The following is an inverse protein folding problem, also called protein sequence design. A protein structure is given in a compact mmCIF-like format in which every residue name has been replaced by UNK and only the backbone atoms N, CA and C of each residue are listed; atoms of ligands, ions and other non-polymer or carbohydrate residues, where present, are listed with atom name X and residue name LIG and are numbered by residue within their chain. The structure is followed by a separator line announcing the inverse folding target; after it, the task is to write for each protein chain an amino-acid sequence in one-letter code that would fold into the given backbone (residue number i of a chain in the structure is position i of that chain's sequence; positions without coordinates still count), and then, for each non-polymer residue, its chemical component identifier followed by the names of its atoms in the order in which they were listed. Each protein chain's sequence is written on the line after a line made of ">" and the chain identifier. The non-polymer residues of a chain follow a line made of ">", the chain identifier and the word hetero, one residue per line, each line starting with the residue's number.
data_IF_375152843481
#
_entry.id   IF_375152843481
#
_cell.length_a   1.000
_cell.length_b   1.000
_cell.length_c   1.000
_cell.angle_alpha   90.00
_cell.angle_beta   90.00
_cell.angle_gamma   90.00
#
_symmetry.space_group_name_H-M   'P 1'
#
loop_
_entity.id
_entity.type
_entity.pdbx_description
1 polymer ?
#
# COMPACT_ATOMS: atom_id res chain seq x y z
N UNK A 1 -9.54 63.38 -54.29
CA UNK A 1 -7.86 63.22 -53.51
C UNK A 1 -8.19 61.76 -52.55
N UNK A 2 -7.49 60.76 -52.57
CA UNK A 2 -7.65 59.75 -51.63
C UNK A 2 -6.37 60.05 -50.84
N UNK A 3 -6.78 59.99 -48.93
CA UNK A 3 -5.74 59.68 -47.77
C UNK A 3 -5.52 58.55 -48.26
N UNK A 4 -4.02 58.77 -47.98
CA UNK A 4 -2.98 56.87 -47.93
C UNK A 4 -3.15 57.20 -46.32
N UNK A 5 -4.15 56.49 -45.91
CA UNK A 5 -3.83 55.80 -44.26
C UNK A 5 -3.40 54.59 -44.25
N UNK A 6 -1.84 55.11 -44.07
CA UNK A 6 -0.93 53.71 -43.90
C UNK A 6 -0.49 54.02 -42.20
N UNK A 7 -1.62 52.40 -42.08
CA UNK A 7 -0.86 52.41 -40.36
C UNK A 7 0.31 51.59 -40.48
N UNK A 8 0.82 51.75 -39.88
CA UNK A 8 2.60 51.25 -39.35
C UNK A 8 2.29 49.80 -39.43
N UNK A 9 2.71 49.11 -40.17
CA UNK A 9 2.81 47.34 -39.80
C UNK A 9 3.45 47.29 -38.52
N UNK A 10 4.06 48.02 -37.68
CA UNK A 10 4.66 47.54 -36.30
C UNK A 10 3.11 48.14 -35.63
N UNK A 11 2.01 48.94 -35.87
CA UNK A 11 1.08 49.19 -34.70
C UNK A 11 0.26 47.86 -35.19
N UNK A 12 0.01 46.90 -36.44
CA UNK A 12 -0.65 45.46 -36.42
C UNK A 12 -0.16 44.38 -36.27
N UNK A 13 1.34 44.53 -35.65
CA UNK A 13 2.39 43.37 -35.14
C UNK A 13 2.80 43.23 -33.60
N UNK A 14 1.85 43.39 -32.69
CA UNK A 14 2.40 43.03 -31.68
C UNK A 14 2.52 41.48 -31.47
N UNK A 15 4.27 41.04 -31.45
CA UNK A 15 4.45 39.96 -31.41
C UNK A 15 3.94 39.33 -29.78
N UNK A 16 3.66 37.51 -30.34
CA UNK A 16 3.05 37.45 -29.02
C UNK A 16 3.90 37.47 -27.66
N UNK A 17 3.31 37.74 -26.58
CA UNK A 17 4.49 37.51 -25.35
C UNK A 17 4.19 36.40 -24.75
N UNK A 18 5.90 35.81 -25.20
CA UNK A 18 6.28 34.70 -24.81
C UNK A 18 5.60 34.19 -23.08
N UNK A 19 5.87 35.47 -22.15
CA UNK A 19 5.51 35.63 -20.53
C UNK A 19 4.69 36.33 -20.47
N UNK A 20 3.36 36.62 -20.05
CA UNK A 20 2.75 37.23 -19.31
C UNK A 20 2.23 37.40 -17.66
N UNK A 21 2.79 38.42 -17.12
CA UNK A 21 2.65 38.44 -15.64
C UNK A 21 0.63 39.20 -14.96
N UNK A 22 0.00 38.87 -14.58
CA UNK A 22 -1.37 39.41 -14.46
C UNK A 22 -1.05 40.55 -13.68
N UNK A 23 -2.22 41.37 -14.03
CA UNK A 23 -1.92 43.00 -13.36
C UNK A 23 -1.98 42.75 -12.21
N UNK A 24 -2.23 41.99 -11.45
CA UNK A 24 -2.14 42.35 -9.83
C UNK A 24 -1.00 41.30 -9.17
N UNK A 25 0.11 40.77 -10.06
CA UNK A 25 1.60 40.34 -10.25
C UNK A 25 1.67 38.86 -9.50
N UNK A 26 -0.12 38.05 -9.16
CA UNK A 26 0.04 36.53 -8.79
C UNK A 26 0.40 36.06 -9.25
N UNK A 27 0.40 35.78 -11.08
CA UNK A 27 0.65 34.55 -11.58
C UNK A 27 1.71 35.08 -12.81
N UNK A 28 2.49 34.35 -13.42
CA UNK A 28 2.85 33.91 -14.16
C UNK A 28 2.20 32.97 -15.06
N UNK A 29 2.39 33.38 -16.44
CA UNK A 29 2.39 32.37 -17.70
C UNK A 29 3.30 32.46 -18.73
N UNK A 30 3.57 31.13 -19.33
CA UNK A 30 4.41 30.40 -20.13
C UNK A 30 4.11 30.27 -21.10
N UNK A 31 3.40 31.11 -22.52
CA UNK A 31 2.75 30.23 -24.04
C UNK A 31 3.65 29.36 -24.55
N UNK A 32 3.47 28.63 -25.16
CA UNK A 32 4.34 27.24 -25.85
C UNK A 32 6.07 27.92 -25.55
N UNK A 33 6.15 27.98 -24.26
CA UNK A 33 7.39 27.89 -23.96
C UNK A 33 8.25 26.96 -22.90
N UNK A 34 9.00 26.62 -23.18
CA UNK A 34 10.19 25.27 -22.03
C UNK A 34 10.50 26.64 -21.34
N UNK A 35 9.93 26.15 -19.85
CA UNK A 35 10.51 26.60 -18.70
C UNK A 35 11.66 25.91 -18.34
N UNK A 36 12.73 26.28 -17.78
CA UNK A 36 14.29 25.67 -17.18
C UNK A 36 14.34 26.32 -16.12
N UNK A 37 13.94 25.85 -14.47
CA UNK A 37 14.46 26.84 -13.29
C UNK A 37 15.52 25.89 -12.79
N UNK A 38 16.14 26.16 -12.13
CA UNK A 38 17.00 25.65 -10.93
C UNK A 38 16.29 24.95 -9.74
N UNK A 39 16.88 25.47 -8.47
CA UNK A 39 16.40 25.28 -7.97
C UNK A 39 15.36 25.87 -7.03
N UNK A 40 14.05 25.68 -7.09
CA UNK A 40 12.64 26.27 -6.29
C UNK A 40 12.95 25.98 -4.80
N UNK A 41 13.24 26.87 -3.97
CA UNK A 41 13.29 26.82 -2.72
C UNK A 41 12.57 28.73 -2.29
N UNK A 42 11.56 28.69 -0.93
CA UNK A 42 11.81 29.21 -0.19
C UNK A 42 12.67 30.43 0.70
N UNK A 43 12.79 31.66 0.68
CA UNK A 43 14.06 32.09 1.23
C UNK A 43 13.33 32.18 2.68
N UNK A 44 12.35 32.22 2.87
CA UNK A 44 11.74 32.46 3.81
C UNK A 44 10.60 31.34 4.49
N UNK A 45 10.87 31.09 6.06
CA UNK A 45 9.54 29.81 6.49
C UNK A 45 8.17 30.47 5.58
N UNK A 46 7.50 29.35 5.13
CA UNK A 46 6.66 29.61 4.10
C UNK A 46 5.25 28.95 5.22
N UNK A 47 4.04 30.08 5.05
CA UNK A 47 3.20 29.72 5.96
C UNK A 47 2.36 28.27 5.98
N UNK A 48 2.04 27.89 6.76
CA UNK A 48 1.37 26.45 7.14
C UNK A 48 0.31 26.07 5.50
N UNK A 49 -0.50 27.71 4.57
CA UNK A 49 -1.34 27.49 4.22
C UNK A 49 -1.18 27.24 2.87
N UNK A 50 0.04 27.73 2.26
CA UNK A 50 1.01 28.07 0.81
C UNK A 50 0.80 27.14 0.08
N UNK A 51 0.06 26.79 -0.33
CA UNK A 51 0.26 25.32 -1.39
C UNK A 51 0.60 25.20 -2.66
N UNK A 52 1.92 23.96 -3.07
CA UNK A 52 2.23 24.05 -4.63
C UNK A 52 0.86 23.61 -5.24
N UNK A 53 -0.49 24.33 -6.05
CA UNK A 53 -1.05 23.24 -6.93
C UNK A 53 -0.36 23.40 -8.60
N UNK A 54 -0.72 22.20 -8.56
CA UNK A 54 -0.48 21.60 -10.37
C UNK A 54 -1.97 21.30 -10.75
N UNK A 55 -2.42 21.84 -11.37
CA UNK A 55 -3.73 22.00 -11.82
C UNK A 55 -3.43 20.67 -13.59
N UNK A 56 -3.65 19.46 -13.71
CA UNK A 56 -3.58 18.55 -14.79
C UNK A 56 -2.25 17.56 -14.49
N UNK A 57 -2.51 16.97 -15.76
CA UNK A 57 -0.96 15.74 -16.03
C UNK A 57 0.61 16.56 -15.63
N UNK A 58 0.76 16.04 -14.71
CA UNK A 58 2.36 15.99 -14.85
C UNK A 58 3.31 15.00 -14.77
N UNK A 59 4.64 15.04 -15.56
CA UNK A 59 5.43 14.02 -15.92
C UNK A 59 6.71 14.54 -15.27
N UNK A 60 7.44 13.75 -14.13
CA UNK A 60 8.39 13.55 -13.83
C UNK A 60 9.39 12.89 -14.13
N UNK A 61 10.91 13.18 -14.62
CA UNK A 61 11.33 12.64 -14.92
C UNK A 61 13.04 12.49 -14.60
N UNK A 62 13.00 11.27 -12.96
CA UNK A 62 13.86 11.11 -11.93
C UNK A 62 13.39 11.21 -10.57
N UNK A 63 13.83 10.59 -9.78
CA UNK A 63 13.50 10.43 -8.57
C UNK A 63 12.32 11.80 -8.03
N UNK A 64 11.38 11.13 -7.20
CA UNK A 64 10.56 12.20 -6.24
C UNK A 64 10.57 11.65 -5.05
N UNK A 65 11.15 12.53 -4.03
CA UNK A 65 11.63 12.40 -2.72
C UNK A 65 10.66 12.80 -1.65
N UNK A 66 9.40 12.44 -1.29
CA UNK A 66 8.47 12.99 -0.28
C UNK A 66 8.98 12.46 1.09
N UNK A 67 9.16 13.67 1.90
CA UNK A 67 9.52 13.19 3.80
C UNK A 67 8.55 13.02 4.46
N UNK A 68 7.45 13.34 4.10
CA UNK A 68 6.33 13.37 4.77
C UNK A 68 5.10 12.39 3.64
N UNK A 69 3.65 12.37 4.36
CA UNK A 69 2.96 11.67 3.34
C UNK A 69 2.68 11.82 1.86
N UNK A 70 2.15 10.80 1.10
CA UNK A 70 1.78 11.20 0.27
C UNK A 70 0.17 10.42 0.03
N UNK A 71 -0.70 11.37 -0.37
CA UNK A 71 -1.83 11.11 -0.89
C UNK A 71 -2.54 10.55 -2.20
N UNK A 72 -2.98 9.83 -2.37
CA UNK A 72 -3.27 9.19 -3.83
C UNK A 72 -4.42 9.14 -4.07
N UNK A 73 -5.33 10.16 -5.04
CA UNK A 73 -6.85 9.66 -4.95
C UNK A 73 -7.45 8.89 -5.74
N UNK A 74 -6.29 8.32 -6.47
CA UNK A 74 -6.67 7.50 -8.09
C UNK A 74 -5.73 6.02 -7.64
N UNK A 75 -5.26 5.17 -8.80
CA UNK A 75 -4.46 4.05 -9.09
C UNK A 75 -3.23 4.44 -8.65
N UNK A 76 -2.56 3.16 -8.27
CA UNK A 76 -1.03 3.56 -8.60
C UNK A 76 0.01 2.07 -9.39
N UNK A 77 -0.28 2.54 -10.49
CA UNK A 77 0.58 1.59 -11.32
C UNK A 77 2.12 1.41 -11.86
N UNK A 78 2.79 0.60 -11.61
CA UNK A 78 3.93 0.05 -12.10
C UNK A 78 4.10 -1.06 -13.32
N UNK A 79 4.39 -0.19 -14.66
CA UNK A 79 4.15 -1.12 -15.50
C UNK A 79 5.33 -1.45 -16.54
N UNK A 80 6.54 -1.03 -15.67
CA UNK A 80 7.66 -1.48 -15.93
C UNK A 80 8.14 -3.14 -15.54
N UNK A 81 8.17 -4.42 -15.59
CA UNK A 81 8.55 -5.42 -15.02
C UNK A 81 9.91 -5.51 -14.59
N UNK A 82 10.61 -4.17 -15.02
CA UNK A 82 12.13 -4.52 -14.16
C UNK A 82 11.64 -3.21 -12.90
N UNK A 83 11.03 -2.88 -13.25
CA UNK A 83 10.85 -1.42 -11.79
C UNK A 83 9.82 -2.46 -10.71
N UNK A 84 10.45 -2.53 -9.58
CA UNK A 84 9.80 -3.09 -8.75
C UNK A 84 8.83 -2.33 -7.07
N UNK A 85 7.81 -2.25 -6.65
CA UNK A 85 7.41 -1.37 -5.87
C UNK A 85 7.96 -1.73 -4.53
N UNK A 86 8.82 -1.78 -3.81
CA UNK A 86 9.73 -1.83 -2.84
C UNK A 86 8.52 -0.79 -0.98
N UNK A 87 8.59 -1.86 -0.03
CA UNK A 87 7.94 -1.07 0.92
C UNK A 87 8.89 -1.46 1.93
N UNK A 88 9.39 -0.40 2.18
CA UNK A 88 10.22 -0.80 3.58
C UNK A 88 9.52 -0.51 5.10
N UNK A 89 8.55 -1.47 5.78
CA UNK A 89 8.00 -1.08 6.43
C UNK A 89 6.66 -2.07 6.88
N UNK A 90 5.81 -1.96 7.14
CA UNK A 90 4.35 -2.36 7.37
C UNK A 90 3.27 -1.92 6.48
N UNK A 91 2.50 -2.62 5.61
CA UNK A 91 1.46 -2.43 4.84
C UNK A 91 0.09 -2.71 5.16
N UNK A 92 -0.87 -2.00 5.52
CA UNK A 92 -2.28 -2.36 5.25
C UNK A 92 -3.28 -2.42 3.93
N UNK A 93 -3.72 -3.44 3.55
CA UNK A 93 -4.27 -3.44 2.70
C UNK A 93 -5.77 -3.55 2.91
N UNK A 94 -7.00 -3.10 2.77
CA UNK A 94 -8.58 -3.17 2.95
C UNK A 94 -8.73 -3.48 1.63
N UNK A 95 -8.57 -4.49 1.13
CA UNK A 95 -9.25 -5.11 0.02
C UNK A 95 -8.36 -6.83 -0.19
N UNK A 96 -8.15 -6.78 -1.89
CA UNK A 96 -7.92 -7.94 -2.21
C UNK A 96 -6.52 -8.24 -2.53
N UNK A 97 -5.81 -8.82 -2.01
CA UNK A 97 -3.94 -9.29 -2.44
C UNK A 97 -4.39 -10.01 -3.51
N UNK A 98 -4.11 -9.70 -5.10
CA UNK A 98 -3.98 -10.91 -6.08
C UNK A 98 -2.32 -11.34 -6.21
N UNK A 99 -2.03 -12.05 -6.40
CA UNK A 99 -0.23 -12.62 -6.79
C UNK A 99 -0.44 -13.97 -6.79
N UNK A 100 0.54 -14.02 -7.56
CA UNK A 100 1.33 -15.35 -8.06
C UNK A 100 1.40 -16.21 -6.49
N UNK A 101 2.54 -15.42 -6.11
CA UNK A 101 3.11 -15.86 -4.90
C UNK A 101 3.61 -15.27 -3.64
N UNK A 102 3.42 -15.73 -2.49
CA UNK A 102 3.63 -14.89 -0.99
C UNK A 102 4.95 -15.83 -0.72
N UNK A 103 6.26 -15.52 -0.74
CA UNK A 103 7.17 -15.68 0.44
C UNK A 103 7.75 -15.14 1.41
N UNK A 104 7.54 -16.09 2.31
CA UNK A 104 7.67 -15.50 4.02
C UNK A 104 8.99 -15.48 4.30
N UNK A 105 9.80 -14.77 5.03
CA UNK A 105 11.78 -15.07 5.12
C UNK A 105 10.91 -16.18 6.34
N UNK A 106 11.89 -17.01 6.72
CA UNK A 106 12.07 -18.69 7.89
C UNK A 106 13.18 -18.91 7.73
N UNK A 107 14.21 -17.83 7.54
CA UNK A 107 15.80 -18.33 8.00
C UNK A 107 15.94 -18.73 9.29
N UNK A 108 16.63 -19.33 10.02
CA UNK A 108 17.23 -19.72 11.19
C UNK A 108 17.43 -18.88 11.66
N UNK A 109 18.78 -18.11 11.14
CA UNK A 109 19.30 -16.70 11.81
C UNK A 109 17.87 -15.43 12.30
N UNK A 110 16.92 -15.37 11.71
CA UNK A 110 15.94 -14.49 12.12
C UNK A 110 14.81 -15.34 13.49
N UNK A 111 15.19 -16.27 13.73
CA UNK A 111 14.81 -17.31 14.80
C UNK A 111 15.21 -17.45 16.32
N UNK A 112 15.07 -17.15 17.13
CA UNK A 112 15.66 -17.50 18.76
C UNK A 112 14.90 -18.39 19.11
N UNK A 113 15.29 -18.92 20.45
CA UNK A 113 14.48 -19.92 21.28
C UNK A 113 13.52 -21.30 20.40
N UNK A 114 14.46 -21.29 19.67
CA UNK A 114 13.81 -22.37 18.43
C UNK A 114 13.68 -24.18 19.48
N UNK A 115 12.38 -24.22 19.65
CA UNK A 115 11.78 -25.75 20.74
C UNK A 115 10.69 -26.62 19.52
N UNK A 116 11.14 -27.94 19.35
CA UNK A 116 9.89 -28.54 18.57
C UNK A 116 8.65 -28.59 19.19
N UNK A 117 7.99 -28.76 18.68
CA UNK A 117 6.53 -28.70 19.06
C UNK A 117 6.28 -29.83 19.33
N UNK A 118 5.07 -30.05 20.84
CA UNK A 118 4.95 -31.19 21.54
C UNK A 118 3.22 -31.32 21.40
N UNK A 119 2.95 -32.51 22.44
CA UNK A 119 1.69 -32.71 22.55
C UNK A 119 0.75 -31.86 22.83
N UNK A 120 1.28 -30.35 23.51
CA UNK A 120 0.16 -29.11 23.86
C UNK A 120 0.07 -28.59 22.75
N UNK A 121 0.33 -28.83 21.55
CA UNK A 121 -0.19 -27.51 20.14
C UNK A 121 -1.03 -28.70 20.10
N UNK A 122 -2.35 -28.11 19.66
CA UNK A 122 -3.15 -29.68 19.11
C UNK A 122 -4.45 -28.76 18.62
N UNK A 123 -5.06 -29.31 17.45
CA UNK A 123 -6.18 -28.72 16.99
C UNK A 123 -7.52 -28.82 17.99
N UNK A 124 -7.72 -29.69 18.62
CA UNK A 124 -8.82 -30.45 18.82
C UNK A 124 -10.12 -29.04 19.52
N UNK A 125 -9.33 -28.23 20.22
CA UNK A 125 -10.23 -27.16 20.88
C UNK A 125 -10.37 -25.86 19.38
N UNK A 126 -10.06 -26.28 18.44
CA UNK A 126 -10.34 -24.95 17.56
C UNK A 126 -11.60 -25.65 17.05
N UNK A 127 -12.19 -24.48 16.59
CA UNK A 127 -13.61 -24.26 16.14
C UNK A 127 -13.68 -23.48 14.73
N UNK A 128 -13.56 -24.34 13.42
CA UNK A 128 -13.71 -23.93 12.28
C UNK A 128 -15.27 -23.73 12.02
N UNK A 129 -15.50 -22.36 11.61
CA UNK A 129 -16.82 -21.94 11.45
C UNK A 129 -17.16 -22.14 9.80
N UNK A 130 -18.37 -21.82 9.50
CA UNK A 130 -18.51 -21.68 7.87
C UNK A 130 -19.82 -20.46 8.01
N UNK A 131 -19.54 -19.42 7.69
CA UNK A 131 -19.75 -17.68 7.66
C UNK A 131 -19.72 -16.90 6.53
N UNK A 132 -20.92 -16.13 6.19
CA UNK A 132 -20.54 -14.72 5.41
C UNK A 132 -20.29 -13.46 6.05
N UNK A 133 -19.21 -12.89 5.25
CA UNK A 133 -19.00 -11.49 5.56
C UNK A 133 -19.99 -10.42 5.29
N UNK A 134 -20.31 -9.49 5.95
CA UNK A 134 -20.81 -8.44 5.86
C UNK A 134 -21.34 -8.12 4.68
N UNK A 135 -22.05 -7.83 3.59
CA UNK A 135 -22.76 -7.20 2.71
C UNK A 135 -21.86 -8.08 1.48
N UNK A 136 -21.40 -9.53 1.97
CA UNK A 136 -20.91 -10.15 0.68
C UNK A 136 -21.99 -11.69 1.03
N UNK A 137 -22.15 -12.46 -0.08
CA UNK A 137 -23.20 -13.27 -0.29
C UNK A 137 -22.40 -14.69 -0.47
N UNK A 138 -20.85 -14.70 -0.47
CA UNK A 138 -19.89 -15.69 -0.42
C UNK A 138 -19.57 -16.77 1.03
N UNK A 139 -19.85 -17.56 1.14
CA UNK A 139 -19.50 -18.68 2.36
C UNK A 139 -18.15 -18.81 2.12
N UNK A 140 -17.78 -18.16 3.17
CA UNK A 140 -16.22 -18.53 3.85
C UNK A 140 -16.32 -19.14 4.77
N UNK A 141 -14.90 -20.17 4.96
CA UNK A 141 -14.48 -21.24 6.20
C UNK A 141 -13.58 -20.40 6.77
N UNK A 142 -13.49 -20.60 8.08
CA UNK A 142 -12.73 -20.09 8.55
C UNK A 142 -12.32 -20.03 10.26
N UNK A 143 -11.81 -18.79 11.47
CA UNK A 143 -11.97 -19.26 12.43
C UNK A 143 -12.96 -17.72 13.29
N UNK A 144 -13.42 -17.48 14.23
CA UNK A 144 -13.62 -16.44 15.06
C UNK A 144 -12.62 -16.20 15.58
N UNK A 145 -11.91 -14.79 15.61
CA UNK A 145 -10.80 -14.45 15.98
C UNK A 145 -10.59 -14.57 17.79
N UNK A 146 -11.51 -14.13 18.45
CA UNK A 146 -11.39 -14.06 19.90
C UNK A 146 -11.81 -15.59 20.31
N UNK A 147 -12.18 -16.19 19.64
CA UNK A 147 -12.54 -18.17 19.92
C UNK A 147 -11.35 -18.85 19.66
N UNK A 148 -10.37 -18.37 18.71
CA UNK A 148 -8.94 -18.58 18.60
C UNK A 148 -7.87 -18.01 19.60
N UNK A 149 -8.15 -17.15 19.66
CA UNK A 149 -7.41 -16.48 21.06
C UNK A 149 -7.04 -17.12 22.15
N UNK A 150 -8.09 -17.18 22.79
CA UNK A 150 -8.57 -18.37 23.85
C UNK A 150 -7.30 -19.44 23.28
N UNK A 151 -7.08 -19.99 22.78
CA UNK A 151 -6.82 -21.37 22.76
C UNK A 151 -4.79 -21.11 21.86
N UNK A 152 -4.77 -19.86 20.69
CA UNK A 152 -3.69 -19.35 20.56
C UNK A 152 -3.76 -18.07 20.54
N UNK A 153 -3.50 -17.23 21.43
CA UNK A 153 -3.26 -15.66 22.21
C UNK A 153 -2.18 -15.41 20.75
N UNK A 154 -1.02 -15.78 20.64
CA UNK A 154 -0.48 -14.91 19.62
C UNK A 154 -0.68 -14.90 18.48
N UNK A 155 -1.65 -15.45 17.75
CA UNK A 155 -1.85 -15.89 16.70
C UNK A 155 -2.90 -14.65 15.80
N UNK A 156 -3.36 -14.08 16.91
CA UNK A 156 -4.67 -13.18 17.20
C UNK A 156 -3.94 -11.88 16.99
N UNK A 157 -4.52 -10.67 16.79
CA UNK A 157 -4.01 -9.33 16.85
C UNK A 157 -5.08 -8.52 16.90
N UNK A 158 -5.01 -7.54 18.36
CA UNK A 158 -6.20 -6.90 18.32
C UNK A 158 -7.25 -7.25 19.64
N UNK A 159 -7.98 -6.91 19.82
CA UNK A 159 -8.98 -6.86 21.46
C UNK A 159 -10.38 -7.07 21.05
N UNK A 160 -10.75 -7.90 21.42
CA UNK A 160 -12.25 -8.08 21.07
C UNK A 160 -13.10 -6.87 21.91
N UNK A 161 -14.05 -6.29 20.76
CA UNK A 161 -15.12 -5.16 21.06
C UNK A 161 -14.34 -3.74 20.94
N UNK A 162 -13.25 -3.90 20.72
CA UNK A 162 -12.25 -2.45 20.85
C UNK A 162 -12.55 -1.71 19.05
N UNK A 163 -12.53 -0.48 18.78
CA UNK A 163 -12.37 -0.38 17.72
C UNK A 163 -11.60 -0.39 16.83
N UNK A 164 -10.54 -1.10 16.73
CA UNK A 164 -9.46 -1.57 16.24
C UNK A 164 -10.11 -3.42 15.78
N UNK A 165 -10.57 -3.57 14.54
CA UNK A 165 -10.68 -5.29 13.92
C UNK A 165 -10.06 -6.26 14.50
N UNK A 166 -10.58 -7.41 15.07
CA UNK A 166 -9.24 -8.51 15.48
C UNK A 166 -8.54 -8.97 13.91
N UNK A 167 -7.46 -9.64 14.03
CA UNK A 167 -7.01 -10.29 13.16
C UNK A 167 -6.23 -11.45 12.90
N UNK A 168 -6.39 -12.68 12.46
CA UNK A 168 -5.77 -14.22 12.57
C UNK A 168 -4.54 -14.43 11.41
N UNK A 169 -3.56 -14.25 12.03
CA UNK A 169 -2.30 -15.22 11.21
C UNK A 169 -2.42 -16.79 11.19
N UNK A 170 -3.45 -17.00 10.23
CA UNK A 170 -3.40 -18.25 9.61
C UNK A 170 -2.19 -19.51 9.19
N UNK A 171 -0.95 -18.21 9.01
CA UNK A 171 0.19 -19.07 8.23
C UNK A 171 0.64 -19.80 9.46
N UNK A 172 0.59 -19.63 11.10
CA UNK A 172 0.49 -19.73 11.78
C UNK A 172 0.62 -21.51 12.27
N UNK A 173 -0.99 -21.74 11.50
CA UNK A 173 -1.43 -22.77 12.15
C UNK A 173 -1.04 -23.74 11.09
N UNK A 174 -0.47 -23.61 9.94
CA UNK A 174 0.59 -24.31 9.10
C UNK A 174 1.45 -25.43 9.76
N UNK A 175 2.06 -25.01 10.95
CA UNK A 175 2.97 -25.60 11.51
C UNK A 175 2.34 -26.69 12.77
N UNK A 176 1.40 -26.27 13.51
CA UNK A 176 0.87 -27.01 13.91
C UNK A 176 0.00 -28.09 13.41
N UNK A 177 -0.39 -28.16 11.85
CA UNK A 177 -1.18 -29.07 11.50
C UNK A 177 -0.51 -29.92 10.93
N UNK A 178 1.05 -29.68 10.58
CA UNK A 178 1.58 -30.78 10.57
C UNK A 178 1.95 -31.43 11.44
N UNK A 179 2.28 -30.95 12.68
CA UNK A 179 2.99 -31.91 14.15
C UNK A 179 1.49 -32.97 14.32
N UNK A 180 0.60 -32.19 14.29
CA UNK A 180 -0.59 -32.94 14.04
C UNK A 180 -0.70 -34.00 13.16
N UNK A 181 -0.39 -33.92 12.02
CA UNK A 181 -0.47 -35.32 11.09
C UNK A 181 0.43 -36.06 11.40
N UNK A 182 1.83 -35.74 11.82
CA UNK A 182 2.95 -36.69 12.43
C UNK A 182 2.55 -37.47 13.76
N UNK A 183 1.91 -36.83 14.51
CA UNK A 183 1.79 -37.33 15.96
C UNK A 183 0.24 -38.69 15.15
N UNK A 184 -0.83 -38.16 14.33
CA UNK A 184 -1.68 -39.23 14.14
C UNK A 184 -0.57 -39.93 13.69
N UNK A 185 0.31 -40.11 12.66
CA UNK A 185 0.26 -41.30 11.88
C UNK A 185 1.55 -41.99 12.85
N UNK A 186 2.06 -41.39 13.39
CA UNK A 186 2.88 -42.00 14.96
C UNK A 186 1.87 -42.67 15.55
N UNK A 187 0.94 -42.32 16.47
CA UNK A 187 0.23 -43.12 16.59
C UNK A 187 -1.00 -44.51 16.24
N UNK A 188 -1.25 -44.26 14.77
CA UNK A 188 -1.77 -45.16 13.60
C UNK A 188 -0.81 -46.46 13.35
N UNK A 189 0.78 -46.21 12.68
CA UNK A 189 1.64 -47.26 13.24
C UNK A 189 1.52 -48.41 14.38
N UNK A 190 1.77 -47.56 15.73
CA UNK A 190 2.12 -47.83 16.46
C UNK A 190 0.60 -49.26 17.24
N UNK A 191 -0.63 -48.30 16.64
CA UNK A 191 -1.79 -49.69 16.86
C UNK A 191 -2.13 -50.66 15.71
N UNK A 192 -1.17 -50.27 14.15
CA UNK A 192 -1.27 -51.34 13.40
C UNK A 192 -0.18 -52.51 13.73
N UNK A 193 1.02 -51.99 14.13
CA UNK A 193 1.61 -53.01 14.98
C UNK A 193 1.71 -53.99 15.77
N UNK A 194 0.46 -53.70 16.62
CA UNK A 194 -0.32 -54.15 17.53
C UNK A 194 -1.35 -55.32 17.19
N UNK A 195 -1.31 -55.65 15.73
CA UNK A 195 -2.15 -56.36 15.25
C UNK A 195 -1.41 -57.51 14.62
#
# INVERSE_FOLDING_TARGET
>A
MFSNNRTSIKELYSAPQAISVSSDGKSVTFENKSVSIGDVTSQTEVEPDVKFNVVGKTKMDGDVKMSQNVFIGGAIEVTDENVKLKVEGNTTINGTINTNEIVIGSDYRLKTNIKPLDDSFVVDHLKPVEYNKNNCDKKEIGFIAHELQNVYPDFVTGVKDCEATQHVNYNNLIGILVNEIQMLKKRVNELESKI
#
